data_IF_880255850144
#
_entry.id   IF_880255850144
#
_cell.length_a   1.000
_cell.length_b   1.000
_cell.length_c   1.000
_cell.angle_alpha   90.00
_cell.angle_beta   90.00
_cell.angle_gamma   90.00
#
_symmetry.space_group_name_H-M   'P 1'
#
loop_
_entity.id
_entity.type
_entity.pdbx_description
1 polymer ?
#
# COMPACT_ATOMS: atom_id res chain seq x y z
N UNK A 1 8.68 -1.28 11.63
CA UNK A 1 7.44 -0.84 10.93
C UNK A 1 6.14 -1.69 11.58
N UNK A 2 5.66 -1.30 11.76
CA UNK A 2 4.01 -2.06 12.19
C UNK A 2 2.78 -1.90 11.91
N UNK A 3 1.84 -2.84 11.99
CA UNK A 3 0.53 -3.22 11.26
C UNK A 3 -0.32 -3.75 11.86
N UNK A 4 -1.31 -3.68 11.59
CA UNK A 4 -2.76 -4.32 12.33
C UNK A 4 -3.64 -4.53 10.71
N UNK A 5 -4.11 -6.31 10.81
CA UNK A 5 -5.24 -6.52 9.79
C UNK A 5 -6.78 -5.31 10.13
N UNK A 6 -7.57 -5.09 9.07
CA UNK A 6 -8.76 -4.49 9.28
C UNK A 6 -9.53 -4.48 8.70
N UNK A 7 -11.00 -4.71 8.64
CA UNK A 7 -11.78 -4.95 7.77
C UNK A 7 -12.11 -3.44 6.93
N UNK A 8 -12.05 -3.35 6.14
CA UNK A 8 -12.02 -1.88 5.27
C UNK A 8 -12.74 -2.44 3.92
N UNK A 9 -14.20 -2.46 3.79
CA UNK A 9 -14.93 -2.42 2.54
C UNK A 9 -15.87 -1.33 2.61
N UNK A 10 -16.09 -1.27 1.05
CA UNK A 10 -16.96 -0.32 0.59
C UNK A 10 -18.72 -0.44 0.88
N UNK A 11 -18.63 -1.77 1.26
CA UNK A 11 -20.19 -2.06 1.41
C UNK A 11 -21.20 -1.37 0.67
N UNK A 12 -22.44 -0.88 1.71
CA UNK A 12 -23.66 -0.27 0.63
C UNK A 12 -23.39 1.49 0.77
N UNK A 13 -23.63 1.81 -0.51
CA UNK A 13 -24.14 3.04 -1.16
C UNK A 13 -25.32 3.15 -1.44
N UNK A 14 -25.75 4.00 -0.60
CA UNK A 14 -27.24 4.86 -0.91
C UNK A 14 -28.30 3.53 -1.03
N UNK A 15 -27.85 2.90 -0.72
CA UNK A 15 -29.24 1.26 -1.06
C UNK A 15 -28.41 0.31 -2.14
N UNK A 16 -27.11 0.52 -2.67
CA UNK A 16 -26.59 -0.17 -3.61
C UNK A 16 -25.55 -0.64 -3.02
N UNK A 17 -25.63 -2.62 -2.95
CA UNK A 17 -24.36 -3.02 -2.92
C UNK A 17 -22.78 -2.84 -3.50
N UNK A 18 -21.78 -2.08 -3.33
CA UNK A 18 -20.68 -1.77 -4.09
C UNK A 18 -19.45 -2.35 -3.53
N UNK A 19 -19.64 -3.44 -2.66
CA UNK A 19 -18.62 -4.92 -2.12
C UNK A 19 -18.11 -5.05 -3.76
N UNK A 20 -18.61 -5.38 -4.87
CA UNK A 20 -17.64 -5.67 -5.88
C UNK A 20 -16.70 -4.92 -6.42
N UNK A 21 -16.86 -3.77 -6.18
CA UNK A 21 -15.88 -2.77 -6.64
C UNK A 21 -14.69 -2.92 -6.12
N UNK A 22 -14.38 -3.40 -4.86
CA UNK A 22 -13.32 -3.96 -4.25
C UNK A 22 -12.65 -4.30 -4.25
N UNK A 23 -13.10 -5.17 -5.09
CA UNK A 23 -11.91 -5.75 -6.37
C UNK A 23 -11.05 -5.12 -7.46
N UNK A 24 -11.06 -3.84 -7.20
CA UNK A 24 -10.18 -2.92 -7.96
C UNK A 24 -9.32 -2.20 -6.98
N UNK A 25 -9.36 -2.64 -5.76
CA UNK A 25 -9.02 -1.54 -4.51
C UNK A 25 -7.49 -2.31 -4.31
N UNK A 26 -7.34 -3.47 -5.27
CA UNK A 26 -5.73 -4.09 -4.98
C UNK A 26 -5.00 -3.57 -5.90
N UNK A 27 -3.58 -3.56 -4.99
CA UNK A 27 -2.69 -3.32 -6.02
C UNK A 27 -1.14 -3.73 -5.53
N UNK A 28 0.04 -3.78 -6.17
CA UNK A 28 1.63 -4.39 -5.56
C UNK A 28 1.53 -3.17 -5.27
N UNK A 29 1.02 -2.01 -5.13
CA UNK A 29 1.65 -0.85 -4.26
C UNK A 29 1.13 -1.17 -2.65
N UNK A 30 1.71 0.01 -2.25
CA UNK A 30 1.33 0.40 -0.70
C UNK A 30 0.91 1.87 -0.92
N UNK A 31 -0.48 1.92 -0.91
CA UNK A 31 -1.16 3.05 -1.03
C UNK A 31 -1.47 3.95 0.49
N UNK A 32 -0.78 5.29 -0.17
CA UNK A 32 -0.82 6.27 1.57
C UNK A 32 -2.81 6.91 1.55
N UNK A 33 -3.09 6.68 3.27
CA UNK A 33 -4.07 6.51 3.56
C UNK A 33 -4.02 7.59 4.88
N UNK A 34 -4.95 8.59 5.14
CA UNK A 34 -5.27 9.05 6.53
C UNK A 34 -6.27 8.03 7.22
N UNK A 35 -5.76 7.12 8.19
CA UNK A 35 -6.81 5.89 8.52
C UNK A 35 -8.03 6.16 9.31
N UNK A 36 -8.14 7.75 9.87
CA UNK A 36 -8.99 8.48 10.62
C UNK A 36 -10.02 8.84 9.92
N UNK A 37 -9.83 9.57 8.52
CA UNK A 37 -10.95 9.65 7.79
C UNK A 37 -11.68 8.47 6.65
N UNK A 38 -11.37 7.04 7.05
CA UNK A 38 -11.85 5.76 6.64
C UNK A 38 -12.39 5.09 7.54
N UNK A 39 -13.88 4.84 7.08
CA UNK A 39 -14.89 3.77 8.00
C UNK A 39 -13.94 2.07 8.28
N UNK A 40 -13.19 1.98 9.27
CA UNK A 40 -12.94 0.72 9.23
C UNK A 40 -13.16 -0.39 10.69
N UNK A 41 -12.78 -1.73 10.65
CA UNK A 41 -12.73 -2.07 11.96
C UNK A 41 -11.74 -2.89 11.74
N UNK A 42 -10.89 -2.58 13.31
CA UNK A 42 -9.54 -2.98 13.48
C UNK A 42 -9.55 -4.42 13.89
N UNK A 43 -9.45 -5.51 13.27
CA UNK A 43 -9.64 -7.28 13.46
C UNK A 43 -8.23 -8.00 14.36
N UNK A 44 -7.33 -7.26 14.86
CA UNK A 44 -6.63 -7.69 15.10
C UNK A 44 -5.65 -6.14 16.11
N UNK A 45 -5.04 -6.75 17.38
CA UNK A 45 -3.78 -5.84 18.18
C UNK A 45 -2.59 -5.52 16.96
N UNK A 46 -2.30 -4.28 17.72
CA UNK A 46 -0.86 -4.17 16.75
C UNK A 46 0.02 -4.89 16.53
N UNK A 47 0.82 -5.76 15.49
CA UNK A 47 2.09 -6.24 15.91
C UNK A 47 3.39 -5.63 14.85
N UNK A 48 4.83 -5.92 15.43
CA UNK A 48 5.58 -5.48 15.07
C UNK A 48 6.07 -6.00 13.19
N UNK A 49 6.38 -5.41 12.56
CA UNK A 49 6.38 -6.49 11.02
C UNK A 49 7.81 -6.58 10.76
N UNK A 50 8.54 -5.61 10.90
CA UNK A 50 9.76 -5.24 10.16
C UNK A 50 10.77 -4.21 11.46
N UNK A 51 12.06 -4.51 11.42
CA UNK A 51 12.86 -3.64 12.17
C UNK A 51 13.91 -3.25 11.25
N UNK A 52 14.20 -2.20 10.98
CA UNK A 52 15.17 -1.19 10.15
C UNK A 52 16.54 -0.97 10.55
N UNK A 53 17.41 -1.35 11.05
CA UNK A 53 18.38 -0.72 11.60
C UNK A 53 19.40 0.53 10.74
N UNK A 54 19.15 1.57 10.67
CA UNK A 54 20.18 2.45 9.92
C UNK A 54 21.18 2.72 10.40
N UNK A 55 21.88 2.20 11.71
CA UNK A 55 23.21 2.70 12.30
C UNK A 55 24.13 1.13 11.64
N UNK A 56 23.37 0.06 10.84
CA UNK A 56 24.13 -0.66 10.07
C UNK A 56 23.74 -0.92 8.58
N UNK A 57 24.93 -1.22 8.12
CA UNK A 57 25.23 -1.36 6.69
C UNK A 57 23.61 -1.40 5.30
N UNK A 58 23.39 -1.08 4.61
CA UNK A 58 21.96 -0.89 3.60
C UNK A 58 21.10 -1.64 3.78
N UNK A 59 19.42 -1.35 4.24
CA UNK A 59 18.48 -2.27 4.63
C UNK A 59 18.35 -3.72 3.47
N UNK A 60 18.45 -4.92 4.52
CA UNK A 60 18.71 -5.94 3.78
C UNK A 60 17.25 -6.33 3.56
N UNK A 61 17.27 -7.47 2.31
CA UNK A 61 16.58 -8.78 2.19
C UNK A 61 15.91 -8.92 3.55
N UNK A 62 14.56 -9.21 4.02
CA UNK A 62 13.88 -9.74 4.82
C UNK A 62 12.87 -10.12 4.65
N UNK A 63 12.63 -12.12 5.16
CA UNK A 63 11.41 -12.44 4.93
C UNK A 63 10.60 -12.86 6.62
N UNK A 64 9.64 -12.57 6.54
CA UNK A 64 9.06 -12.70 7.88
C UNK A 64 7.91 -13.58 7.65
N UNK A 65 7.84 -14.79 8.36
CA UNK A 65 6.54 -15.64 8.59
C UNK A 65 6.07 -15.35 9.81
N UNK A 66 4.56 -14.87 9.67
CA UNK A 66 4.06 -14.43 10.65
C UNK A 66 2.51 -15.28 11.58
N UNK A 67 2.21 -15.22 12.04
CA UNK A 67 0.74 -16.25 12.75
C UNK A 67 -0.11 -15.26 13.67
N UNK A 68 -1.09 -14.15 13.06
CA UNK A 68 -1.51 -13.10 13.91
C UNK A 68 -2.62 -13.60 14.01
N UNK A 69 -2.96 -13.16 15.82
CA UNK A 69 -3.85 -13.79 16.04
C UNK A 69 -4.95 -12.51 16.39
N UNK A 70 -6.04 -13.15 15.56
CA UNK A 70 -7.38 -12.54 15.72
C UNK A 70 -7.94 -11.84 16.43
N UNK A 71 -8.02 -10.51 16.83
CA UNK A 71 -9.00 -9.88 17.87
C UNK A 71 -10.58 -10.02 17.94
N UNK A 72 -11.19 -10.11 17.15
CA UNK A 72 -12.65 -9.71 16.61
C UNK A 72 -12.79 -10.30 15.43
N UNK A 73 -13.83 -10.90 15.19
CA UNK A 73 -14.91 -11.63 14.27
C UNK A 73 -15.11 -10.18 12.78
N UNK A 74 -14.93 -11.06 11.57
CA UNK A 74 -14.99 -9.79 10.85
C UNK A 74 -14.59 -10.96 9.27
N UNK A 75 -14.01 -9.50 8.07
CA UNK A 75 -13.55 -10.31 6.81
C UNK A 75 -12.22 -8.86 6.92
N UNK A 76 -10.78 -9.84 6.77
CA UNK A 76 -9.76 -9.29 6.57
C UNK A 76 -9.72 -9.11 5.37
N UNK A 77 -9.62 -7.62 4.82
CA UNK A 77 -10.22 -7.04 3.54
C UNK A 77 -8.32 -6.16 3.34
N UNK A 78 -7.48 -5.57 4.50
CA UNK A 78 -6.45 -5.28 4.49
C UNK A 78 -5.88 -4.89 5.44
N UNK A 79 -4.20 -4.74 5.34
CA UNK A 79 -3.50 -4.42 6.07
C UNK A 79 -2.60 -3.35 6.20
N UNK A 80 -3.17 -2.15 7.77
CA UNK A 80 -2.61 -1.27 7.78
C UNK A 80 -1.38 -1.17 8.22
N UNK A 81 -0.21 -0.75 7.86
CA UNK A 81 0.53 -0.02 8.24
C UNK A 81 1.24 1.24 8.15
N UNK A 82 2.40 1.48 9.69
CA UNK A 82 3.27 2.83 9.67
C UNK A 82 4.32 2.40 10.13
N UNK A 83 5.38 3.42 10.77
CA UNK A 83 6.23 3.15 11.55
C UNK A 83 6.95 4.12 12.69
N UNK A 84 7.59 3.83 13.36
CA UNK A 84 8.28 4.27 14.33
C UNK A 84 9.74 4.50 14.12
N UNK A 85 9.75 5.91 14.24
CA UNK A 85 11.22 6.14 13.74
C UNK A 85 11.86 6.70 15.14
N UNK A 86 12.68 5.48 15.56
CA UNK A 86 13.65 5.67 16.58
C UNK A 86 14.61 6.88 16.69
N UNK A 87 14.59 8.20 16.44
CA UNK A 87 15.82 9.50 16.18
C UNK A 87 17.14 8.99 17.60
N UNK A 88 16.62 8.57 18.81
CA UNK A 88 17.37 8.35 20.00
C UNK A 88 16.32 7.68 21.02
N UNK A 89 17.03 7.11 22.64
CA UNK A 89 16.43 7.03 23.14
C UNK A 89 15.32 7.14 24.13
N UNK A 90 14.85 8.71 23.72
CA UNK A 90 14.05 9.56 23.93
C UNK A 90 12.64 10.13 22.90
N UNK A 91 13.30 9.81 21.63
CA UNK A 91 12.81 11.03 21.01
C UNK A 91 12.49 9.96 19.94
N UNK A 92 10.68 9.32 19.66
CA UNK A 92 9.91 8.48 18.89
C UNK A 92 9.18 9.63 17.73
N UNK A 93 9.37 9.80 16.13
CA UNK A 93 8.53 10.20 15.62
C UNK A 93 7.90 8.99 14.95
N UNK A 94 6.05 9.11 15.24
CA UNK A 94 5.40 7.81 14.61
C UNK A 94 4.14 8.34 13.30
N UNK A 95 3.98 7.43 12.41
CA UNK A 95 3.09 7.89 11.56
C UNK A 95 1.82 6.93 12.48
N UNK A 96 1.85 6.22 13.44
CA UNK A 96 0.34 5.67 13.90
C UNK A 96 -0.66 6.30 13.41
N UNK A 97 -1.49 5.50 13.04
CA UNK A 97 -3.17 6.13 12.93
C UNK A 97 -3.85 6.67 14.25
N UNK A 98 -2.95 6.14 15.59
CA UNK A 98 -3.54 6.18 17.27
C UNK A 98 -2.55 7.50 17.53
N UNK A 99 -1.70 8.20 16.67
CA UNK A 99 -1.10 9.53 17.51
C UNK A 99 -2.29 10.46 18.19
N UNK A 100 -1.65 11.84 18.44
CA UNK A 100 -2.47 13.06 18.15
C UNK A 100 -2.22 13.43 16.95
N UNK A 101 -3.04 13.99 15.98
CA UNK A 101 -3.39 14.61 14.64
C UNK A 101 -2.51 15.43 14.25
N UNK A 102 -1.87 16.28 15.92
CA UNK A 102 -0.47 17.54 15.75
C UNK A 102 0.92 17.22 16.01
N UNK A 103 0.67 16.02 16.42
CA UNK A 103 2.15 15.10 15.84
C UNK A 103 2.59 14.07 14.81
N UNK A 104 1.18 13.84 14.15
CA UNK A 104 1.82 12.95 12.79
C UNK A 104 2.24 14.05 11.74
N UNK A 105 3.54 13.48 10.99
CA UNK A 105 4.07 14.14 10.13
C UNK A 105 3.61 14.51 9.00
N UNK A 106 2.22 14.37 8.99
CA UNK A 106 1.12 14.46 8.25
C UNK A 106 1.31 13.35 6.58
N UNK A 107 2.49 12.34 6.74
CA UNK A 107 2.32 11.30 5.62
C UNK A 107 1.06 10.47 5.75
N UNK A 108 0.15 10.16 7.42
CA UNK A 108 -0.75 9.10 6.98
C UNK A 108 -0.11 7.93 6.84
N UNK A 109 -1.16 6.51 6.74
CA UNK A 109 -0.48 5.32 6.67
C UNK A 109 0.07 4.48 5.34
N UNK A 110 0.41 3.45 5.51
CA UNK A 110 0.20 2.25 4.15
C UNK A 110 -0.94 1.63 4.09
N UNK A 111 -1.54 1.44 3.30
CA UNK A 111 -2.69 0.48 3.28
C UNK A 111 -2.37 -0.66 1.70
N UNK A 112 -2.32 -1.96 2.19
CA UNK A 112 -2.40 -2.87 1.80
C UNK A 112 -3.59 -3.66 1.38
N UNK A 113 -3.70 -4.01 0.47
CA UNK A 113 -5.05 -5.31 0.90
C UNK A 113 -4.48 -6.48 0.35
N UNK A 114 -5.23 -7.27 0.70
CA UNK A 114 -3.99 -9.13 0.59
C UNK A 114 -4.46 -9.64 -0.29
N UNK A 115 -3.86 -10.49 -1.00
CA UNK A 115 -3.85 -11.48 -1.83
C UNK A 115 -3.64 -13.11 -0.79
N UNK A 116 -4.62 -13.89 -1.10
CA UNK A 116 -5.60 -14.05 -2.90
C UNK A 116 -7.10 -13.45 -3.04
N UNK A 117 -6.93 -12.94 -1.56
CA UNK A 117 -8.10 -11.87 -1.42
C UNK A 117 -8.42 -11.97 0.17
N UNK A 118 -9.61 -11.72 0.46
CA UNK A 118 -10.06 -11.37 1.71
C UNK A 118 -10.22 -12.68 2.53
N UNK A 119 -10.02 -12.74 3.84
CA UNK A 119 -10.38 -14.09 4.80
C UNK A 119 -11.36 -13.68 5.57
N UNK A 120 -12.23 -14.43 5.90
CA UNK A 120 -13.64 -14.55 6.90
C UNK A 120 -12.37 -14.90 8.18
N UNK A 121 -12.98 -14.44 9.14
CA UNK A 121 -12.46 -14.58 10.56
C UNK A 121 -13.01 -14.68 11.62
N UNK A 122 -12.75 -15.19 12.46
CA UNK A 122 -13.39 -15.68 14.08
C UNK A 122 -12.22 -14.95 14.72
N UNK A 123 -12.82 -14.49 16.19
CA UNK A 123 -11.89 -13.92 17.26
C UNK A 123 -11.21 -15.38 17.33
N UNK A 124 -10.15 -14.97 18.53
CA UNK A 124 -8.89 -16.37 18.23
C UNK A 124 -8.53 -17.18 17.25
N UNK A 125 -8.77 -16.97 16.24
CA UNK A 125 -8.30 -17.49 15.12
C UNK A 125 -6.86 -17.24 15.16
N UNK A 126 -5.91 -18.25 14.32
CA UNK A 126 -4.29 -17.57 13.38
C UNK A 126 -4.69 -16.94 12.36
N UNK A 127 -4.17 -15.99 11.26
CA UNK A 127 -4.00 -16.07 10.43
C UNK A 127 -2.54 -15.75 9.82
N UNK A 128 -1.85 -16.86 8.98
CA UNK A 128 -0.72 -16.70 8.80
C UNK A 128 -0.48 -15.91 7.40
N UNK A 129 0.71 -14.88 7.61
CA UNK A 129 0.60 -14.49 6.68
C UNK A 129 2.36 -14.33 6.40
N UNK A 130 2.51 -13.95 5.22
CA UNK A 130 4.26 -14.02 4.85
C UNK A 130 4.40 -12.30 4.30
N UNK A 131 5.77 -11.75 5.21
CA UNK A 131 5.79 -10.34 5.01
C UNK A 131 7.07 -10.49 4.28
N UNK A 132 7.46 -9.93 3.13
CA UNK A 132 8.71 -9.71 2.56
C UNK A 132 9.49 -8.17 2.10
N UNK A 133 11.09 -8.24 2.01
CA UNK A 133 11.16 -6.75 1.81
C UNK A 133 12.64 -6.93 1.40
N UNK A 134 12.86 -5.72 -0.33
CA UNK A 134 14.27 -6.28 -0.94
C UNK A 134 15.08 -5.18 -0.18
N UNK A 135 14.25 -4.34 0.54
CA UNK A 135 14.87 -2.62 1.25
C UNK A 135 14.07 -1.88 0.43
N UNK A 136 13.57 -1.75 -1.07
CA UNK A 136 12.73 -1.48 -1.63
C UNK A 136 11.84 -0.72 -1.45
N UNK A 137 11.18 -2.76 -2.04
CA UNK A 137 9.47 -2.89 -2.21
C UNK A 137 9.34 -3.88 -1.06
N UNK A 138 7.68 -3.50 -0.42
CA UNK A 138 7.41 -3.99 0.46
C UNK A 138 5.99 -5.06 0.10
N UNK A 139 5.73 -6.62 0.03
CA UNK A 139 5.43 -7.42 -0.12
C UNK A 139 4.41 -8.27 1.11
N UNK A 140 3.17 -8.31 1.09
CA UNK A 140 2.58 -8.85 2.04
C UNK A 140 1.26 -9.87 1.38
N UNK A 141 0.97 -11.52 2.16
CA UNK A 141 0.86 -12.45 1.78
C UNK A 141 0.01 -13.02 2.43
N UNK A 142 -0.86 -13.38 2.21
CA UNK A 142 -1.98 -14.66 3.11
C UNK A 142 -0.96 -15.82 2.97
N UNK A 143 -0.87 -16.67 3.90
CA UNK A 143 -0.02 -17.63 3.36
C UNK A 143 -0.92 -19.06 3.82
N UNK A 144 -2.34 -19.05 2.43
CA UNK A 144 -2.66 -20.48 2.10
C UNK A 144 -2.23 -21.72 2.04
N UNK A 145 -1.14 -22.38 2.35
CA UNK A 145 -0.95 -23.35 3.06
C UNK A 145 -0.69 -24.07 4.04
N UNK A 146 -0.34 -22.73 5.19
CA UNK A 146 -0.53 -23.04 6.48
C UNK A 146 -1.77 -22.58 6.89
N UNK A 147 -2.97 -22.24 6.18
CA UNK A 147 -4.11 -22.31 6.64
C UNK A 147 -4.72 -23.91 6.53
N UNK A 148 -5.48 -24.11 7.88
CA UNK A 148 -6.30 -25.36 8.24
C UNK A 148 -7.91 -25.20 8.00
N UNK A 149 -8.47 -26.16 7.57
CA UNK A 149 -9.80 -26.33 7.76
C UNK A 149 -10.41 -25.80 8.89
N UNK A 150 -9.72 -26.01 9.90
CA UNK A 150 -10.14 -25.77 11.73
C UNK A 150 -9.56 -24.24 12.35
N UNK A 151 -9.21 -23.33 11.47
CA UNK A 151 -8.77 -22.20 12.00
C UNK A 151 -9.86 -21.11 12.40
N UNK A 152 -10.42 -21.12 12.25
CA UNK A 152 -11.67 -20.30 12.26
C UNK A 152 -11.43 -18.84 11.19
N UNK A 153 -10.61 -19.06 10.20
CA UNK A 153 -10.03 -18.50 8.53
C UNK A 153 -10.94 -19.49 7.42
N UNK A 154 -11.64 -18.37 6.90
CA UNK A 154 -12.15 -18.92 5.57
C UNK A 154 -11.41 -17.73 4.46
N UNK A 155 -11.07 -18.09 3.45
CA UNK A 155 -10.70 -17.20 2.39
C UNK A 155 -11.88 -17.28 1.71
N UNK A 156 -12.40 -16.22 1.25
CA UNK A 156 -13.44 -15.39 0.52
C UNK A 156 -13.54 -16.35 -1.07
N UNK A 157 -14.27 -16.78 -1.53
CA UNK A 157 -14.87 -17.68 -2.73
C UNK A 157 -14.46 -16.80 -4.37
N UNK A 158 -13.99 -15.28 -4.04
CA UNK A 158 -13.94 -14.24 -4.74
C UNK A 158 -12.90 -13.77 -4.72
N UNK A 159 -11.56 -13.75 -5.55
CA UNK A 159 -10.74 -13.36 -5.68
C UNK A 159 -11.07 -11.74 -6.28
N UNK A 160 -10.59 -10.91 -4.80
CA UNK A 160 -10.78 -9.48 -5.06
C UNK A 160 -9.68 -8.83 -6.05
N UNK A 161 -9.47 -9.88 -7.19
CA UNK A 161 -8.29 -9.30 -8.08
C UNK A 161 -8.58 -9.84 -9.46
N UNK A 162 -8.58 -8.82 -10.02
CA UNK A 162 -8.60 -9.45 -11.82
C UNK A 162 -6.99 -9.08 -12.23
N UNK A 163 -6.92 -10.40 -12.59
CA UNK A 163 -5.32 -10.83 -13.22
C UNK A 163 -5.27 -9.86 -14.75
N UNK A 164 -6.37 -9.52 -15.40
CA UNK A 164 -6.25 -8.61 -16.53
C UNK A 164 -5.85 -7.43 -16.13
N UNK A 165 -6.05 -6.98 -15.21
CA UNK A 165 -6.01 -5.74 -14.46
C UNK A 165 -4.24 -5.88 -14.09
N UNK A 166 -3.61 -6.79 -13.93
CA UNK A 166 -2.24 -7.00 -13.24
C UNK A 166 -1.54 -6.30 -14.62
N UNK A 167 -2.04 -7.51 -15.79
CA UNK A 167 -1.30 -7.67 -16.94
C UNK A 167 -1.27 -6.33 -17.52
N UNK A 168 -2.70 -5.94 -17.67
CA UNK A 168 -2.47 -4.15 -18.11
C UNK A 168 -1.69 -3.27 -17.75
N UNK A 169 -1.32 -2.92 -16.35
CA UNK A 169 -0.21 -2.65 -15.38
C UNK A 169 0.59 -3.07 -16.10
N UNK A 170 1.12 -3.77 -15.92
CA UNK A 170 2.16 -4.71 -16.39
C UNK A 170 2.81 -4.03 -17.91
N UNK A 171 1.87 -4.25 -18.75
CA UNK A 171 2.14 -3.59 -19.81
C UNK A 171 2.25 -2.09 -20.32
N UNK A 172 1.27 -1.24 -19.56
CA UNK A 172 1.89 -0.08 -19.31
C UNK A 172 2.98 0.93 -18.84
N UNK A 173 3.36 -0.28 -17.77
CA UNK A 173 4.76 -0.60 -17.09
C UNK A 173 5.98 -0.30 -18.09
N UNK A 174 5.91 -1.41 -18.84
CA UNK A 174 6.56 -1.66 -19.87
C UNK A 174 6.59 -0.48 -20.79
N UNK A 175 5.68 -0.35 -21.81
CA UNK A 175 5.72 0.95 -22.25
C UNK A 175 5.79 2.16 -21.88
N UNK A 176 5.96 2.48 -20.51
CA UNK A 176 6.59 3.63 -19.69
C UNK A 176 7.77 3.75 -19.70
N UNK A 177 8.64 2.22 -19.30
CA UNK A 177 10.28 1.97 -19.43
C UNK A 177 10.52 1.88 -20.81
N UNK A 178 9.98 2.28 -21.63
CA UNK A 178 10.26 2.41 -22.83
C UNK A 178 10.07 3.43 -23.69
N UNK A 179 9.65 4.49 -23.55
CA UNK A 179 9.17 5.59 -23.44
C UNK A 179 10.62 6.13 -22.87
N UNK A 180 10.65 6.11 -21.31
CA UNK A 180 12.13 6.66 -20.76
C UNK A 180 13.38 6.05 -21.31
N UNK A 181 13.68 5.08 -21.74
CA UNK A 181 14.46 4.62 -22.33
C UNK A 181 15.06 5.32 -23.65
N UNK A 182 14.08 5.64 -24.58
CA UNK A 182 14.04 6.10 -26.11
C UNK A 182 14.37 7.66 -25.86
N UNK A 183 13.87 8.49 -24.57
CA UNK A 183 14.69 9.34 -24.59
C UNK A 183 15.32 10.09 -23.62
N UNK A 184 16.00 8.65 -23.33
CA UNK A 184 17.29 8.70 -22.66
C UNK A 184 18.54 8.57 -23.83
N UNK A 185 18.30 7.66 -25.41
CA UNK A 185 19.00 8.25 -25.86
C UNK A 185 18.63 9.36 -27.21
N UNK A 186 17.81 10.18 -26.67
CA UNK A 186 17.60 11.11 -27.66
C UNK A 186 16.94 12.96 -27.08
N UNK A 187 18.25 12.87 -26.59
CA UNK A 187 18.55 14.37 -25.64
C UNK A 187 17.80 15.47 -25.90
N UNK A 188 17.39 15.47 -27.07
CA UNK A 188 16.59 16.72 -27.78
C UNK A 188 15.21 16.44 -27.61
N UNK A 189 14.57 15.44 -27.85
CA UNK A 189 13.21 14.86 -27.27
C UNK A 189 13.08 15.45 -25.69
N UNK A 190 13.94 14.70 -25.10
CA UNK A 190 14.23 15.24 -23.70
C UNK A 190 13.95 16.27 -23.22
N UNK A 191 14.78 17.56 -23.60
CA UNK A 191 14.66 18.76 -23.41
C UNK A 191 13.15 19.20 -23.80
N UNK A 192 12.72 18.59 -25.23
CA UNK A 192 11.67 19.29 -25.72
C UNK A 192 10.35 18.66 -24.40
N UNK A 193 10.25 17.76 -23.98
CA UNK A 193 9.50 16.93 -22.86
C UNK A 193 9.86 17.41 -21.78
N UNK A 194 10.64 17.51 -21.15
CA UNK A 194 11.07 18.68 -20.14
C UNK A 194 10.52 19.96 -20.14
N UNK A 195 10.41 20.81 -21.04
CA UNK A 195 10.28 22.21 -21.61
C UNK A 195 8.20 21.93 -21.52
N UNK A 196 8.13 20.91 -22.16
CA UNK A 196 6.52 20.80 -21.92
C UNK A 196 6.04 20.62 -20.49
N UNK A 197 6.74 19.88 -19.41
CA UNK A 197 6.61 19.34 -18.56
C UNK A 197 6.59 20.25 -17.55
N UNK A 198 7.44 21.61 -17.61
CA UNK A 198 7.58 22.78 -16.96
C UNK A 198 5.85 23.89 -17.00
N UNK A 199 5.63 24.10 -18.68
CA UNK A 199 5.06 24.48 -18.92
C UNK A 199 3.53 23.90 -18.09
N UNK A 200 3.33 22.26 -18.06
CA UNK A 200 2.00 22.03 -17.60
C UNK A 200 1.81 22.50 -15.90
N UNK A 201 3.63 22.27 -15.39
CA UNK A 201 3.86 22.42 -14.09
C UNK A 201 3.50 23.46 -13.38
N UNK A 202 4.03 24.84 -14.41
CA UNK A 202 3.58 26.08 -13.79
C UNK A 202 1.78 26.51 -13.91
N UNK A 203 1.43 25.86 -14.96
CA UNK A 203 -0.45 25.97 -15.17
C UNK A 203 -0.72 25.46 -15.23
N UNK A 204 -1.10 23.84 -14.47
CA UNK A 204 -1.94 22.49 -14.76
C UNK A 204 -3.31 22.86 -14.97
N UNK A 205 -4.04 24.26 -14.32
CA UNK A 205 -5.49 23.72 -14.52
C UNK A 205 -5.75 24.40 -16.12
N UNK A 206 -4.94 25.40 -16.34
CA UNK A 206 -5.07 25.48 -17.90
C UNK A 206 -5.21 24.34 -19.01
N UNK A 207 -4.56 22.91 -18.28
CA UNK A 207 -4.76 22.10 -19.13
C UNK A 207 -5.40 20.97 -18.86
N UNK A 208 -6.31 21.34 -17.48
CA UNK A 208 -7.26 20.68 -17.10
C UNK A 208 -6.32 19.36 -16.01
N UNK A 209 -5.46 19.25 -15.63
CA UNK A 209 -4.69 18.36 -15.25
C UNK A 209 -4.52 18.59 -13.68
N UNK A 210 -5.16 18.12 -12.92
CA UNK A 210 -5.08 17.56 -11.61
C UNK A 210 -3.40 18.68 -10.93
N UNK A 211 -3.37 19.18 -9.94
CA UNK A 211 -1.89 20.13 -9.26
C UNK A 211 -1.06 18.91 -8.97
N UNK A 212 -2.23 18.17 -8.53
CA UNK A 212 -1.19 16.86 -7.70
C UNK A 212 -0.05 16.12 -8.85
N UNK A 213 -1.31 15.86 -9.67
CA UNK A 213 -0.18 14.75 -10.89
C UNK A 213 0.50 15.60 -11.83
N UNK A 214 0.73 16.87 -11.88
CA UNK A 214 1.19 17.66 -13.00
C UNK A 214 2.75 18.20 -11.81
N UNK A 215 2.70 17.85 -10.34
CA UNK A 215 3.88 17.57 -9.55
C UNK A 215 4.90 16.63 -9.61
N UNK A 216 3.63 15.56 -9.55
CA UNK A 216 4.36 14.51 -9.73
C UNK A 216 4.93 14.05 -11.16
N UNK A 217 4.75 14.90 -12.42
CA UNK A 217 5.16 14.64 -13.66
C UNK A 217 6.77 15.16 -13.49
N UNK A 218 6.68 16.89 -13.19
CA UNK A 218 7.31 17.55 -12.62
C UNK A 218 8.73 16.61 -12.19
N UNK A 219 8.39 16.31 -11.14
CA UNK A 219 9.61 15.39 -10.20
C UNK A 219 10.08 14.35 -10.92
N UNK A 220 9.23 13.99 -11.65
CA UNK A 220 9.80 12.53 -12.62
C UNK A 220 11.04 13.13 -13.43
N UNK A 221 10.67 14.00 -14.25
CA UNK A 221 11.47 14.44 -15.37
C UNK A 221 12.48 15.62 -15.16
N UNK A 222 12.35 16.29 -14.15
CA UNK A 222 12.75 17.84 -14.16
C UNK A 222 13.89 17.51 -12.64
N UNK A 223 13.46 16.57 -11.89
CA UNK A 223 14.75 15.90 -11.13
C UNK A 223 15.92 15.50 -11.82
N UNK A 224 17.09 16.13 -11.37
CA UNK A 224 18.45 15.71 -12.19
C UNK A 224 19.12 14.63 -11.18
#
# INVERSE_FOLDING_TARGET
MKGMLVQLRTGEVHGVDMTMCDAYRWSKEVRQVELRKEEYTQLTEVFDIFVFDFGEDTPSQQVENMEIVISKDGVVSALVIWFDLILDEEIVVSTSPFGLPERSLGLGQGIVYLQPGEARVTRGATLPMVAATNGNELAFTIDEDKMTRKSGVELMPHTRFDPRWEGARANLDDQWKKILQNLSYNPKELTHLQEAVMRFAAQPNAFGIDSTVAERCALTFLAE
#
